data_IF_721574429573
#
_entry.id   IF_721574429573
#
_cell.length_a   1.000
_cell.length_b   1.000
_cell.length_c   1.000
_cell.angle_alpha   90.00
_cell.angle_beta   90.00
_cell.angle_gamma   90.00
#
_symmetry.space_group_name_H-M   'P 1'
#
loop_
_entity.id
_entity.type
_entity.pdbx_description
1 polymer ?
#
# COMPACT_ATOMS: atom_id res chain seq x y z
N UNK A 1 -13.19 14.96 6.59
CA UNK A 1 -14.08 14.68 6.46
C UNK A 1 -13.64 13.61 5.70
N UNK A 2 -13.90 12.19 5.66
CA UNK A 2 -13.32 10.95 4.86
C UNK A 2 -14.60 10.73 3.80
N UNK A 3 -14.19 10.44 2.62
CA UNK A 3 -15.07 10.09 1.53
C UNK A 3 -15.75 8.88 1.61
N UNK A 4 -16.93 8.85 1.55
CA UNK A 4 -18.27 7.66 1.84
C UNK A 4 -17.62 6.58 1.20
N UNK A 5 -16.91 6.62 0.26
CA UNK A 5 -16.35 5.29 -0.67
C UNK A 5 -15.29 5.05 0.22
N UNK A 6 -14.34 5.40 0.57
CA UNK A 6 -13.38 5.06 1.44
C UNK A 6 -13.54 4.83 2.93
N UNK A 7 -14.47 5.17 3.99
CA UNK A 7 -15.69 4.84 4.70
C UNK A 7 -15.97 3.30 4.27
N UNK A 8 -16.14 2.91 3.27
CA UNK A 8 -16.79 1.94 2.73
C UNK A 8 -15.83 0.80 3.15
N UNK A 9 -14.41 1.46 2.67
CA UNK A 9 -13.63 0.05 2.86
C UNK A 9 -12.85 -0.36 4.50
N UNK A 10 -13.11 0.21 5.32
CA UNK A 10 -13.07 -0.03 6.47
C UNK A 10 -14.43 -0.25 7.09
N UNK A 11 -15.78 -0.09 7.15
CA UNK A 11 -16.87 -0.26 7.69
C UNK A 11 -17.71 -1.69 7.47
N UNK A 12 -17.28 -1.99 5.69
CA UNK A 12 -18.08 -2.97 5.01
C UNK A 12 -17.55 -4.02 4.98
N UNK A 13 -15.52 -3.16 4.00
CA UNK A 13 -15.04 -4.17 3.35
C UNK A 13 -13.66 -4.68 4.80
N UNK A 14 -13.92 -4.41 6.05
CA UNK A 14 -13.00 -4.61 7.14
C UNK A 14 -12.10 -4.39 7.34
N UNK A 15 -11.53 -3.64 5.96
CA UNK A 15 -9.84 -3.20 6.23
C UNK A 15 -9.48 -2.31 7.32
N UNK A 16 -8.69 -2.44 7.74
CA UNK A 16 -8.34 -2.07 8.91
C UNK A 16 -7.63 -0.54 8.66
N UNK A 17 -7.85 0.47 9.21
CA UNK A 17 -7.36 2.42 9.29
C UNK A 17 -6.52 2.32 10.03
N UNK A 18 -5.30 2.96 10.02
CA UNK A 18 -4.08 3.59 11.09
C UNK A 18 -3.95 5.04 10.85
N UNK A 19 -4.20 5.45 11.84
CA UNK A 19 -3.79 6.82 12.10
C UNK A 19 -2.09 6.78 12.95
N UNK A 20 -1.89 6.17 13.11
CA UNK A 20 -0.71 5.74 13.93
C UNK A 20 0.58 5.03 13.39
N UNK A 21 1.25 5.43 13.81
CA UNK A 21 2.61 4.62 12.78
C UNK A 21 3.37 3.36 13.48
N UNK A 22 3.38 3.29 14.76
CA UNK A 22 3.68 2.00 15.76
C UNK A 22 2.55 1.07 15.23
N UNK A 23 1.34 0.89 15.36
CA UNK A 23 0.04 0.36 14.81
C UNK A 23 0.22 0.31 13.36
N UNK A 24 0.60 1.10 12.33
CA UNK A 24 0.74 0.90 11.25
C UNK A 24 2.00 -0.48 10.72
N UNK A 25 2.87 0.00 11.14
CA UNK A 25 4.46 -0.82 11.09
C UNK A 25 3.97 -1.98 11.91
N UNK A 26 3.28 -2.40 12.80
CA UNK A 26 3.54 -3.58 13.15
C UNK A 26 2.24 -4.33 12.42
N UNK A 27 1.24 -3.62 11.30
CA UNK A 27 0.45 -4.78 10.63
C UNK A 27 1.76 -4.69 9.18
N UNK A 28 2.24 -3.96 9.01
CA UNK A 28 3.40 -3.81 7.77
C UNK A 28 3.97 -5.12 7.93
N UNK A 29 4.85 -5.16 9.44
CA UNK A 29 5.92 -6.01 9.06
C UNK A 29 5.55 -7.66 9.62
N UNK A 30 4.04 -7.78 9.15
CA UNK A 30 3.98 -9.35 9.30
C UNK A 30 4.14 -9.99 7.89
N UNK A 31 4.08 -10.91 8.09
CA UNK A 31 4.89 -12.31 7.28
C UNK A 31 3.79 -12.15 5.45
N UNK A 32 4.04 -11.94 4.29
CA UNK A 32 3.66 -11.73 3.03
C UNK A 32 3.28 -10.34 2.60
N UNK A 33 2.41 -10.33 1.50
CA UNK A 33 2.27 -8.68 1.13
C UNK A 33 1.42 -7.62 1.42
N UNK A 34 1.76 -6.95 2.08
CA UNK A 34 0.61 -5.81 2.80
C UNK A 34 0.79 -4.22 1.61
N UNK A 35 -0.99 -4.37 1.85
CA UNK A 35 -0.95 -2.77 0.68
C UNK A 35 -1.58 -1.89 1.36
N UNK A 36 -0.72 -0.70 1.29
CA UNK A 36 -1.55 0.36 2.22
C UNK A 36 -1.90 1.56 1.31
N UNK A 37 -3.26 1.67 1.20
CA UNK A 37 -4.18 2.65 0.27
C UNK A 37 -3.71 4.03 0.99
N UNK A 38 -3.46 4.62 0.85
CA UNK A 38 -3.26 6.42 0.76
C UNK A 38 -4.08 6.87 0.02
N UNK A 39 -5.31 7.56 0.49
CA UNK A 39 -6.22 8.29 -0.16
C UNK A 39 -5.69 9.58 -0.23
N UNK A 40 -5.14 10.05 0.07
CA UNK A 40 -4.56 11.96 -0.17
C UNK A 40 -6.14 12.51 0.42
N UNK A 41 -6.21 13.74 0.39
CA UNK A 41 -7.55 14.57 0.70
C UNK A 41 -8.30 14.24 -0.58
N UNK A 42 -9.67 13.51 -0.21
CA UNK A 42 -10.44 12.96 -0.82
C UNK A 42 -11.47 14.15 -1.26
N UNK A 43 -11.38 15.08 -1.28
CA UNK A 43 -11.99 16.72 -1.37
C UNK A 43 -11.27 17.59 -2.45
N UNK A 44 -9.99 17.26 -2.57
CA UNK A 44 -9.06 17.18 -3.44
C UNK A 44 -8.44 16.31 -4.84
N UNK A 45 -8.80 15.04 -4.60
CA UNK A 45 -7.90 14.20 -5.39
C UNK A 45 -9.43 13.80 -5.79
N UNK A 46 -9.92 13.23 -6.90
CA UNK A 46 -11.23 13.34 -7.37
C UNK A 46 -11.62 12.02 -7.86
N UNK A 47 -10.02 11.13 -8.20
CA UNK A 47 -9.80 9.88 -8.43
C UNK A 47 -9.71 9.16 -7.55
N UNK A 48 -9.66 9.32 -6.09
CA UNK A 48 -9.68 8.60 -5.14
C UNK A 48 -10.95 7.75 -4.25
N UNK A 49 -12.29 8.70 -5.02
CA UNK A 49 -13.27 7.50 -4.78
C UNK A 49 -13.41 6.01 -6.27
N UNK A 50 -12.66 6.36 -7.13
CA UNK A 50 -12.45 5.23 -7.99
C UNK A 50 -11.48 4.28 -7.36
N UNK A 51 -10.48 4.57 -7.09
CA UNK A 51 -9.53 3.74 -6.12
C UNK A 51 -9.92 2.81 -5.23
N UNK A 52 -11.21 3.60 -4.36
CA UNK A 52 -11.70 2.86 -3.61
C UNK A 52 -12.74 2.14 -3.79
N UNK A 53 -13.17 1.86 -4.58
CA UNK A 53 -14.73 1.00 -4.98
C UNK A 53 -13.42 -0.18 -6.13
N UNK A 54 -12.38 -0.01 -6.72
CA UNK A 54 -12.03 -1.06 -7.27
C UNK A 54 -10.70 -1.52 -6.57
N UNK A 55 -10.44 -1.33 -5.32
CA UNK A 55 -9.88 -1.86 -4.62
C UNK A 55 -10.28 -3.64 -3.51
N UNK A 56 -11.39 -3.37 -3.43
CA UNK A 56 -11.88 -4.49 -3.04
C UNK A 56 -12.04 -5.58 -4.53
N UNK A 57 -12.27 -5.23 -5.43
CA UNK A 57 -12.42 -5.70 -6.52
C UNK A 57 -10.90 -6.80 -7.14
N UNK A 58 -9.69 -5.82 -6.79
CA UNK A 58 -8.49 -6.64 -6.83
C UNK A 58 -8.04 -7.64 -6.10
N UNK A 59 -8.79 -7.05 -4.89
CA UNK A 59 -8.17 -7.94 -3.29
C UNK A 59 -8.77 -9.59 -3.91
N UNK A 60 -10.30 -9.01 -4.37
CA UNK A 60 -10.67 -10.93 -4.53
C UNK A 60 -9.88 -11.21 -5.89
N UNK A 61 -9.86 -10.58 -6.92
CA UNK A 61 -9.35 -10.81 -8.27
C UNK A 61 -7.80 -11.88 -7.96
N UNK A 62 -7.29 -11.08 -7.23
CA UNK A 62 -5.94 -11.88 -6.64
C UNK A 62 -5.61 -12.64 -5.00
N UNK A 63 -7.15 -13.26 -5.06
CA UNK A 63 -7.49 -14.36 -4.59
C UNK A 63 -6.96 -14.25 -2.94
N UNK A 64 -7.26 -12.87 -2.22
CA UNK A 64 -6.75 -12.22 -1.39
C UNK A 64 -5.09 -12.73 -1.19
N UNK A 65 -4.27 -12.71 -1.86
CA UNK A 65 -2.70 -12.89 -1.87
C UNK A 65 -2.19 -11.96 -1.18
N UNK A 66 -2.70 -10.43 -0.85
CA UNK A 66 -2.29 -9.66 -0.50
C UNK A 66 -3.52 -9.27 0.84
N UNK A 67 -2.85 -8.96 2.20
CA UNK A 67 -3.73 -8.02 2.63
C UNK A 67 -4.14 -5.99 2.59
N UNK A 68 -4.86 -5.66 2.98
CA UNK A 68 -5.34 -4.05 2.92
C UNK A 68 -5.92 -3.41 3.79
N UNK A 69 -4.31 -2.30 4.33
CA UNK A 69 -5.20 -1.14 5.05
C UNK A 69 -5.40 0.18 4.57
N UNK A 70 -6.12 0.90 4.98
CA UNK A 70 -6.50 2.61 4.82
C UNK A 70 -5.52 3.43 5.08
N UNK A 71 -4.72 3.78 4.99
CA UNK A 71 -3.94 5.03 5.35
C UNK A 71 -4.48 6.31 6.02
N UNK A 72 -4.58 7.02 7.29
CA UNK A 72 -5.10 7.99 7.74
C UNK A 72 -3.99 9.10 7.35
N UNK A 73 -4.69 10.12 7.87
CA UNK A 73 -4.14 11.94 7.37
C UNK A 73 -3.04 11.25 8.64
N UNK A 74 -3.22 10.91 9.89
CA UNK A 74 -1.77 10.79 10.84
C UNK A 74 -0.97 10.87 10.54
N UNK A 75 -0.62 9.14 9.70
CA UNK A 75 0.59 9.19 9.11
C UNK A 75 1.09 9.49 7.73
N UNK A 76 0.08 9.80 6.87
CA UNK A 76 0.30 9.52 5.13
C UNK A 76 1.33 10.25 4.62
N UNK A 77 1.71 11.36 5.28
CA UNK A 77 2.85 12.69 4.82
C UNK A 77 4.02 11.93 5.20
N UNK A 78 4.30 10.99 6.24
CA UNK A 78 5.62 10.54 6.80
C UNK A 78 5.71 8.89 5.69
N UNK A 79 4.39 8.35 5.74
CA UNK A 79 4.83 7.20 5.03
C UNK A 79 5.21 7.17 3.54
N UNK A 80 4.39 8.46 2.64
CA UNK A 80 4.71 8.99 1.27
C UNK A 80 6.44 9.22 1.10
N UNK A 81 6.45 9.98 1.90
CA UNK A 81 7.92 10.64 2.06
C UNK A 81 9.21 9.14 1.60
N UNK A 82 8.78 8.32 3.42
CA UNK A 82 9.84 7.52 3.13
C UNK A 82 9.52 6.40 1.83
N UNK A 83 8.58 6.48 1.33
CA UNK A 83 8.47 5.36 0.37
C UNK A 83 8.48 5.65 -1.05
N UNK A 84 8.68 7.27 -1.15
CA UNK A 84 9.24 7.97 -2.19
C UNK A 84 8.01 7.59 -3.32
N UNK A 85 6.62 7.12 -2.56
CA UNK A 85 5.12 7.34 -3.60
C UNK A 85 4.85 8.49 -3.47
N UNK A 86 4.96 9.73 -3.74
CA UNK A 86 4.43 10.76 -3.43
C UNK A 86 3.31 11.50 -4.19
N UNK A 87 2.72 10.93 -4.89
CA UNK A 87 1.33 10.68 -5.42
C UNK A 87 0.23 10.41 -5.10
N UNK A 88 -0.74 11.28 -4.59
CA UNK A 88 -2.45 10.33 -4.23
C UNK A 88 -3.47 10.36 -5.29
N UNK A 89 -4.32 9.91 -5.02
CA UNK A 89 -4.37 8.51 -3.91
C UNK A 89 -3.10 7.40 -4.80
N UNK A 90 -3.05 6.39 -3.98
CA UNK A 90 -1.52 5.55 -3.92
C UNK A 90 -1.62 3.90 -3.43
N UNK A 91 -1.36 3.06 -4.13
CA UNK A 91 -1.40 1.37 -3.21
C UNK A 91 0.11 1.57 -3.18
N UNK A 92 0.75 1.17 -1.89
CA UNK A 92 1.89 0.87 -2.17
C UNK A 92 2.10 -0.49 -1.31
N UNK A 93 3.02 -1.05 -1.81
CA UNK A 93 2.93 -2.32 -1.48
C UNK A 93 4.52 -3.03 -0.56
N UNK A 94 3.79 -3.74 0.00
CA UNK A 94 5.20 -4.19 0.91
C UNK A 94 5.28 -5.51 1.28
N UNK A 95 6.53 -5.81 1.45
CA UNK A 95 6.40 -7.51 1.76
C UNK A 95 7.15 -7.95 2.90
N UNK A 96 7.12 -8.36 4.07
CA UNK A 96 7.95 -8.37 5.04
C UNK A 96 8.27 -7.17 6.07
N UNK A 97 7.70 -5.99 6.19
CA UNK A 97 7.91 -4.59 6.06
C UNK A 97 8.88 -3.99 5.26
N UNK A 98 9.51 -4.25 4.02
CA UNK A 98 9.99 -3.57 3.38
C UNK A 98 9.06 -3.18 1.95
N UNK A 99 9.49 -2.23 1.77
CA UNK A 99 8.44 -1.11 0.57
C UNK A 99 9.11 -1.72 -1.13
N UNK A 100 8.11 -2.08 -1.45
CA UNK A 100 8.36 -2.63 -3.05
C UNK A 100 8.14 -1.78 -3.76
N UNK A 101 7.61 -0.73 -3.59
CA UNK A 101 7.16 0.49 -4.03
C UNK A 101 5.85 0.60 -4.58
N UNK A 102 5.07 1.45 -5.72
CA UNK A 102 4.03 1.93 -5.05
C UNK A 102 2.86 1.93 -6.81
N UNK A 103 1.60 2.09 -6.65
CA UNK A 103 0.87 2.51 -7.78
C UNK A 103 0.27 3.93 -7.76
N UNK A 104 0.68 5.31 -8.51
CA UNK A 104 -0.37 6.38 -7.47
C UNK A 104 -1.12 6.89 -8.85
N UNK A 105 -1.94 7.59 -8.58
CA UNK A 105 -3.36 7.56 -9.23
C UNK A 105 -4.40 6.31 -9.41
N UNK A 106 -5.45 6.75 -10.08
CA UNK A 106 -6.31 5.52 -10.83
C UNK A 106 -5.53 5.15 -11.71
N UNK A 107 -6.03 3.78 -12.32
CA UNK A 107 -5.26 3.22 -12.77
C UNK A 107 -5.99 1.88 -13.86
N UNK A 108 -6.03 1.79 -15.69
CA UNK A 108 -6.82 1.16 -15.96
C UNK A 108 -6.79 -0.65 -15.44
N UNK A 109 -7.86 -1.63 -15.91
CA UNK A 109 -7.28 -2.70 -15.14
C UNK A 109 -6.44 -3.54 -16.09
N UNK A 110 -6.27 -3.26 -16.93
CA UNK A 110 -4.64 -4.14 -17.24
C UNK A 110 -3.69 -3.52 -16.86
N UNK A 111 -3.45 -2.62 -16.77
CA UNK A 111 -2.46 -2.13 -15.61
C UNK A 111 -2.18 -2.51 -14.35
N UNK A 112 -3.38 -2.87 -13.96
CA UNK A 112 -3.29 -3.85 -12.16
C UNK A 112 -3.16 -5.07 -12.12
N UNK A 113 -3.73 -5.95 -13.33
CA UNK A 113 -3.38 -7.12 -13.72
C UNK A 113 -1.71 -7.10 -14.51
N UNK A 114 -0.79 -6.17 -15.19
CA UNK A 114 0.33 -6.29 -14.92
C UNK A 114 1.34 -5.95 -14.18
N UNK A 115 0.84 -5.08 -13.34
CA UNK A 115 1.59 -4.73 -12.34
C UNK A 115 1.73 -5.24 -10.88
N UNK A 116 0.55 -5.61 -10.29
CA UNK A 116 0.22 -6.66 -9.07
C UNK A 116 1.20 -7.98 -8.71
N UNK A 117 0.73 -8.78 -10.09
CA UNK A 117 1.67 -9.78 -9.95
C UNK A 117 3.12 -9.83 -9.91
N UNK A 118 3.63 -8.59 -10.55
CA UNK A 118 5.12 -8.22 -10.20
C UNK A 118 5.58 -8.23 -8.85
N UNK A 119 4.67 -7.46 -8.08
CA UNK A 119 5.07 -6.94 -6.48
C UNK A 119 4.38 -8.56 -5.81
N UNK A 120 3.49 -9.34 -6.20
CA UNK A 120 3.51 -10.59 -5.31
C UNK A 120 4.42 -11.36 -5.86
N UNK A 121 5.68 -11.75 -7.09
CA UNK A 121 6.38 -12.10 -7.20
C UNK A 121 7.71 -11.78 -6.90
N UNK A 122 8.00 -10.11 -6.43
CA UNK A 122 8.90 -9.88 -5.79
C UNK A 122 9.60 -9.95 -4.60
N UNK A 123 10.83 -10.90 -4.88
CA UNK A 123 11.41 -10.47 -3.11
C UNK A 123 12.22 -9.55 -2.69
N UNK A 124 11.96 -9.35 -1.71
CA UNK A 124 13.05 -8.23 -1.19
C UNK A 124 14.54 -8.74 -1.61
N UNK A 125 15.64 -7.68 -2.15
CA UNK A 125 16.75 -8.15 -2.28
C UNK A 125 17.01 -8.58 -0.57
N UNK A 126 17.89 -9.53 -0.68
CA UNK A 126 18.38 -10.26 0.88
C UNK A 126 19.66 -9.19 0.23
N UNK A 127 19.92 -8.59 1.73
CA UNK A 127 20.63 -8.00 1.47
C UNK A 127 22.03 -8.67 1.18
N UNK A 128 23.15 -7.97 0.57
CA UNK A 128 24.12 -8.82 0.19
C UNK A 128 25.59 -8.86 1.67
N UNK A 129 25.44 -10.20 1.94
CA UNK A 129 26.44 -10.53 3.12
C UNK A 129 27.77 -9.45 2.93
N UNK A 130 27.55 -8.59 4.26
CA UNK A 130 28.30 -7.72 3.87
C UNK A 130 29.79 -7.95 3.85
N UNK A 131 30.68 -7.61 2.63
CA UNK A 131 32.10 -8.16 2.22
C UNK A 131 32.66 -8.13 3.84
N UNK A 132 33.64 -8.83 4.20
CA UNK A 132 34.57 -8.60 5.21
C UNK A 132 36.10 -8.02 4.67
N UNK A 133 35.64 -6.06 4.92
CA UNK A 133 37.01 -5.87 4.57
C UNK A 133 38.57 -6.25 5.23
N UNK A 134 39.43 -6.87 4.21
CA UNK A 134 40.71 -7.58 4.81
C UNK A 134 40.85 -6.50 5.79
N UNK A 135 41.99 -7.32 6.80
CA UNK A 135 42.62 -6.64 7.69
C UNK A 135 43.76 -6.08 7.10
N UNK A 136 44.18 -5.28 6.70
CA UNK A 136 45.87 -4.96 6.35
C UNK A 136 46.59 -5.78 7.53
#
# INVERSE_FOLDING_TARGET
MTHPLVTRLTEEFGFPAFDDRVAFDAWRDRPGVQVAFVPGDAARNLETPDVAVILPELHMTFQRAFVVCVVGDGIERELRNETGVLKTPSLIFFRDGICLGGIARVRDWDDYMARIPRFLAARPAAEAPAVPTPAA
#
